data_IF_639044369664
#
_entry.id   IF_639044369664
#
_cell.length_a   1.000
_cell.length_b   1.000
_cell.length_c   1.000
_cell.angle_alpha   90.00
_cell.angle_beta   90.00
_cell.angle_gamma   90.00
#
_symmetry.space_group_name_H-M   'P 1'
#
loop_
_entity.id
_entity.type
_entity.pdbx_description
1 polymer ?
#
# COMPACT_ATOMS: atom_id res chain seq x y z
N UNK A 1 2.02 -19.25 4.64
CA UNK A 1 1.79 -18.47 3.40
C UNK A 1 2.25 -17.21 3.89
N UNK A 2 2.21 -16.62 5.06
CA UNK A 2 2.18 -15.45 5.17
C UNK A 2 3.58 -15.21 5.78
N UNK A 3 4.18 -16.22 6.33
CA UNK A 3 6.26 -16.05 6.12
C UNK A 3 7.31 -15.12 4.84
N UNK A 4 7.00 -15.63 3.34
CA UNK A 4 7.40 -14.97 2.31
C UNK A 4 6.76 -13.90 2.20
N UNK A 5 5.12 -13.38 2.67
CA UNK A 5 5.00 -12.10 2.35
C UNK A 5 5.51 -11.31 3.37
N UNK A 6 5.83 -11.54 4.77
CA UNK A 6 6.37 -10.67 5.53
C UNK A 6 7.20 -10.62 5.24
N UNK A 7 8.45 -11.78 4.92
CA UNK A 7 9.79 -11.48 4.39
C UNK A 7 9.98 -10.82 3.24
N UNK A 8 9.37 -10.94 2.72
CA UNK A 8 9.02 -9.40 1.30
C UNK A 8 9.27 -8.63 1.78
N UNK A 9 8.41 -8.20 2.98
CA UNK A 9 7.34 -6.77 3.12
C UNK A 9 9.22 -6.07 4.15
N UNK A 10 9.75 -6.92 4.86
CA UNK A 10 10.76 -6.62 5.43
C UNK A 10 11.99 -6.28 4.54
N UNK A 11 12.24 -7.17 3.06
CA UNK A 11 13.08 -6.55 2.65
C UNK A 11 12.93 -5.39 1.77
N UNK A 12 11.37 -5.14 0.96
CA UNK A 12 11.07 -3.76 0.45
C UNK A 12 11.73 -2.49 1.75
N UNK A 13 10.91 -3.07 3.13
CA UNK A 13 11.24 -2.08 3.80
C UNK A 13 12.45 -1.60 4.34
N UNK A 14 13.50 -2.66 4.32
CA UNK A 14 14.82 -1.98 4.43
C UNK A 14 15.62 -1.31 3.22
N UNK A 15 15.08 -1.30 2.05
CA UNK A 15 15.86 0.00 1.36
C UNK A 15 16.07 1.06 1.66
N UNK A 16 16.94 1.82 0.93
CA UNK A 16 16.94 3.42 1.61
C UNK A 16 15.49 4.13 1.18
N UNK A 17 15.28 5.24 2.04
CA UNK A 17 13.92 6.12 1.65
C UNK A 17 12.74 5.34 1.96
N UNK A 18 12.18 3.88 1.93
CA UNK A 18 11.18 3.14 1.98
C UNK A 18 11.16 3.32 3.23
N UNK A 19 10.22 4.14 3.90
CA UNK A 19 9.90 4.15 5.96
C UNK A 19 8.72 3.08 6.05
N UNK A 20 7.18 2.51 5.57
CA UNK A 20 6.51 1.83 5.28
C UNK A 20 6.34 1.13 4.36
N UNK A 21 5.90 -0.61 4.25
CA UNK A 21 5.51 -1.35 2.99
C UNK A 21 4.02 -1.65 3.65
N UNK A 22 2.67 -1.81 3.14
CA UNK A 22 1.23 -2.35 3.32
C UNK A 22 1.05 -2.77 2.57
N UNK A 23 0.27 -4.21 2.52
CA UNK A 23 -0.15 -4.83 1.53
C UNK A 23 -1.71 -5.03 1.83
N UNK A 24 -2.76 -4.60 0.93
CA UNK A 24 -4.19 -4.58 1.37
C UNK A 24 -4.74 -5.39 -0.01
N UNK A 25 -5.51 -6.17 0.84
CA UNK A 25 -6.67 -7.11 0.27
C UNK A 25 -7.80 -6.17 -0.28
N UNK A 26 -8.81 -6.59 -1.35
CA UNK A 26 -9.91 -6.40 -1.83
C UNK A 26 -10.83 -6.07 -1.17
N UNK A 27 -10.75 -5.90 0.14
CA UNK A 27 -12.01 -5.34 0.79
C UNK A 27 -11.43 -4.27 1.63
N UNK A 28 -10.12 -3.94 1.61
CA UNK A 28 -9.64 -2.66 2.33
C UNK A 28 -8.99 -3.50 3.60
N UNK A 29 -8.87 -4.54 3.53
CA UNK A 29 -8.32 -4.89 5.36
C UNK A 29 -6.71 -4.92 4.99
N UNK A 30 -5.96 -4.96 5.72
CA UNK A 30 -4.13 -5.12 6.13
C UNK A 30 -3.95 -6.83 5.99
N UNK A 31 -3.66 -7.58 5.50
CA UNK A 31 -2.73 -8.54 5.07
C UNK A 31 -1.86 -8.33 5.98
N UNK A 32 -0.96 -7.70 6.00
CA UNK A 32 0.60 -7.73 6.28
C UNK A 32 1.32 -5.87 6.09
N UNK A 33 1.77 -5.40 7.23
CA UNK A 33 2.74 -4.56 7.03
C UNK A 33 4.02 -4.39 7.44
N UNK A 34 4.68 -3.50 7.44
CA UNK A 34 6.45 -3.56 7.89
C UNK A 34 6.75 -2.19 8.04
N UNK A 35 7.24 -1.37 8.94
CA UNK A 35 8.31 0.01 9.31
C UNK A 35 7.14 0.62 9.56
N UNK A 36 7.39 1.99 9.38
CA UNK A 36 6.67 3.24 9.97
C UNK A 36 4.94 3.24 9.11
N UNK A 37 4.07 2.19 9.90
CA UNK A 37 2.80 2.24 8.78
C UNK A 37 1.64 2.22 9.84
N UNK A 38 0.69 2.95 9.43
CA UNK A 38 -0.33 2.91 10.45
C UNK A 38 -1.43 2.27 9.94
N UNK A 39 -1.69 0.94 10.54
CA UNK A 39 -3.18 0.32 9.72
C UNK A 39 -4.21 0.36 9.46
N UNK A 40 -4.91 1.85 10.82
CA UNK A 40 -6.05 2.15 10.41
C UNK A 40 -6.03 2.89 9.03
N UNK A 41 -4.96 3.29 8.32
CA UNK A 41 -5.28 3.95 6.64
C UNK A 41 -5.53 3.06 5.86
N UNK A 42 -5.39 1.73 6.04
CA UNK A 42 -5.73 0.41 4.75
C UNK A 42 -7.04 1.05 4.03
N UNK A 43 -7.97 1.30 4.86
CA UNK A 43 -9.49 0.96 4.06
C UNK A 43 -9.17 2.36 3.60
N UNK A 44 -8.73 3.55 3.51
CA UNK A 44 -8.46 5.02 2.96
C UNK A 44 -7.91 4.68 1.69
N UNK A 45 -6.48 3.99 1.73
CA UNK A 45 -5.61 3.68 0.70
C UNK A 45 -6.28 2.97 -0.44
N UNK A 46 -6.99 2.53 0.17
CA UNK A 46 -7.78 1.06 -0.78
C UNK A 46 -9.48 1.47 -1.37
N UNK A 47 -9.73 3.01 -0.53
CA UNK A 47 -10.51 3.33 -1.52
C UNK A 47 -10.00 4.68 -2.64
N UNK A 48 -9.23 5.25 -1.92
CA UNK A 48 -8.56 6.08 -2.87
C UNK A 48 -7.90 5.19 -4.49
N UNK A 49 -7.75 4.02 -4.49
CA UNK A 49 -6.75 3.52 -5.45
C UNK A 49 -8.14 2.72 -6.09
N UNK A 50 -9.52 2.89 -5.36
CA UNK A 50 -10.29 1.81 -6.14
C UNK A 50 -11.02 3.20 -7.03
N UNK A 51 -11.02 4.08 -6.19
CA UNK A 51 -11.43 5.33 -7.57
C UNK A 51 -10.73 5.88 -8.08
N UNK A 52 -9.48 6.16 -8.25
CA UNK A 52 -8.30 5.87 -9.48
C UNK A 52 -8.71 4.96 -10.42
N UNK A 53 -8.77 3.51 -10.19
CA UNK A 53 -9.14 2.50 -11.09
C UNK A 53 -10.19 2.82 -11.88
N UNK A 54 -11.30 3.48 -11.31
CA UNK A 54 -12.42 4.16 -12.30
C UNK A 54 -12.37 5.05 -13.11
N UNK A 55 -11.88 6.01 -13.41
CA UNK A 55 -11.26 6.88 -14.34
C UNK A 55 -11.40 6.58 -15.56
N UNK A 56 -10.84 5.65 -15.60
CA UNK A 56 -10.56 5.66 -17.26
C UNK A 56 -10.81 4.09 -16.95
N UNK A 57 -11.50 3.51 -18.61
CA UNK A 57 -11.41 2.26 -18.52
C UNK A 57 -10.33 1.62 -19.23
N UNK A 58 -9.23 1.43 -18.27
CA UNK A 58 -8.04 0.54 -18.97
C UNK A 58 -8.06 -0.87 -18.30
N UNK A 59 -7.25 -1.85 -18.72
CA UNK A 59 -7.03 -2.95 -18.20
C UNK A 59 -6.08 -3.04 -17.83
N UNK A 60 -4.72 -2.02 -17.63
CA UNK A 60 -3.85 -2.08 -16.76
C UNK A 60 -4.21 -1.16 -15.17
N UNK A 61 -3.75 -1.72 -14.08
CA UNK A 61 -4.23 -0.84 -12.34
C UNK A 61 -3.41 0.11 -12.75
N UNK A 62 -3.97 1.49 -12.26
CA UNK A 62 -3.50 2.79 -11.92
C UNK A 62 -2.38 2.75 -11.24
N UNK A 63 -1.59 3.24 -11.01
CA UNK A 63 -0.16 3.43 -9.79
C UNK A 63 -0.79 5.32 -9.28
N UNK A 64 -1.14 4.84 -8.40
CA UNK A 64 -1.65 6.45 -6.97
C UNK A 64 -0.34 6.80 -6.46
N UNK A 65 -0.14 8.05 -6.45
CA UNK A 65 1.17 8.85 -5.60
C UNK A 65 0.32 9.96 -5.18
N UNK A 66 0.62 10.01 -3.65
CA UNK A 66 0.43 10.95 -2.98
C UNK A 66 1.23 11.77 -2.60
N UNK A 67 1.42 13.15 -2.37
CA UNK A 67 2.37 13.84 -1.90
C UNK A 67 2.14 14.84 -0.81
N UNK A 68 2.62 14.58 -0.45
CA UNK A 68 2.50 15.88 1.26
C UNK A 68 4.18 16.56 1.10
N UNK A 69 4.10 17.89 1.35
CA UNK A 69 5.10 18.79 1.67
C UNK A 69 5.41 18.54 3.75
N UNK A 70 6.36 17.79 4.03
CA UNK A 70 6.15 17.91 5.31
C UNK A 70 6.72 19.46 5.67
N UNK A 71 6.00 19.35 6.45
CA UNK A 71 6.95 21.02 7.64
C UNK A 71 7.90 20.77 8.13
#
# INVERSE_FOLDING_TARGET
>A
MEAKLSESLARLSSKPKVTGVQCIDSDGLCIASHGAVNDQTSGILSSIYRHAAGIEESTEPPVVVIEYESK
#
